data_IF_312623108380
#
_entry.id   IF_312623108380
#
_cell.length_a   1.000
_cell.length_b   1.000
_cell.length_c   1.000
_cell.angle_alpha   90.00
_cell.angle_beta   90.00
_cell.angle_gamma   90.00
#
_symmetry.space_group_name_H-M   'P 1'
#
loop_
_entity.id
_entity.type
_entity.pdbx_description
1 polymer ?
#
# COMPACT_ATOMS: atom_id res chain seq x y z
N UNK A 1 7.27 -6.48 30.94
CA UNK A 1 8.07 -5.75 29.80
C UNK A 1 7.37 -5.67 28.51
N UNK A 2 6.70 -4.36 28.47
CA UNK A 2 6.10 -4.13 27.16
C UNK A 2 6.39 -5.25 25.51
N UNK A 3 5.49 -4.92 25.13
CA UNK A 3 5.69 -5.73 23.49
C UNK A 3 6.20 -5.15 22.68
N UNK A 4 6.91 -3.37 22.67
CA UNK A 4 8.22 -3.07 22.25
C UNK A 4 9.35 -3.31 22.62
N UNK A 5 9.66 -3.65 23.59
CA UNK A 5 10.87 -4.09 24.01
C UNK A 5 11.20 -5.51 23.36
N UNK A 6 10.08 -6.56 23.16
CA UNK A 6 10.17 -7.70 22.28
C UNK A 6 10.32 -7.40 20.78
N UNK A 7 9.57 -6.55 19.91
CA UNK A 7 9.93 -6.05 18.85
C UNK A 7 10.93 -5.48 18.65
N UNK A 8 11.69 -4.77 19.59
CA UNK A 8 12.92 -4.16 18.88
C UNK A 8 13.90 -5.00 19.13
N UNK A 9 14.10 -6.03 19.77
CA UNK A 9 14.83 -7.44 20.12
C UNK A 9 14.20 -8.47 19.34
N UNK A 10 13.26 -8.47 18.24
CA UNK A 10 13.26 -9.42 17.39
C UNK A 10 12.94 -9.39 16.26
N UNK A 11 12.74 -7.85 15.90
CA UNK A 11 12.28 -7.34 14.36
C UNK A 11 14.04 -7.14 13.90
N UNK A 12 14.03 -7.58 12.66
CA UNK A 12 15.11 -7.26 12.11
C UNK A 12 15.16 -7.19 10.45
N UNK A 13 13.99 -7.24 10.19
CA UNK A 13 13.34 -6.61 8.87
C UNK A 13 12.08 -5.97 9.38
N UNK A 14 11.90 -4.58 8.64
CA UNK A 14 10.09 -4.10 8.32
C UNK A 14 9.83 -3.93 6.61
N UNK A 15 8.75 -4.63 6.24
CA UNK A 15 8.00 -4.43 5.44
C UNK A 15 7.03 -3.62 4.95
N UNK A 16 6.83 -2.65 4.19
CA UNK A 16 5.97 -1.59 4.18
C UNK A 16 4.77 -2.38 3.13
N UNK A 17 3.74 -2.10 3.41
CA UNK A 17 2.66 -1.60 2.18
C UNK A 17 2.63 0.33 1.68
N UNK A 18 2.79 0.20 0.53
CA UNK A 18 3.02 1.41 -0.07
C UNK A 18 1.53 2.03 -0.83
N UNK A 19 0.44 1.98 -1.13
CA UNK A 19 -0.43 2.93 -1.81
C UNK A 19 -0.69 3.04 -0.20
N UNK A 20 -1.18 4.32 0.09
CA UNK A 20 -1.91 4.90 1.20
C UNK A 20 -1.03 4.79 2.67
N UNK A 21 0.21 4.23 3.04
CA UNK A 21 1.49 3.89 4.00
C UNK A 21 2.23 4.81 3.62
N UNK A 22 3.00 4.68 2.77
CA UNK A 22 4.18 5.30 2.18
C UNK A 22 3.88 6.32 1.69
N UNK A 23 3.03 5.96 0.46
CA UNK A 23 2.75 7.18 -0.61
C UNK A 23 1.18 7.81 -0.50
N UNK A 24 0.93 9.00 -0.51
CA UNK A 24 -0.46 9.77 -0.36
C UNK A 24 -1.05 9.33 -1.12
N UNK A 25 -1.81 8.50 -1.93
CA UNK A 25 -2.93 7.64 -2.37
C UNK A 25 -4.06 8.39 -2.78
N UNK A 26 -4.51 8.93 -1.68
CA UNK A 26 -5.33 9.74 -1.81
C UNK A 26 -5.44 11.09 -2.35
N UNK A 27 -4.31 12.12 -1.54
CA UNK A 27 -4.41 13.00 -2.06
C UNK A 27 -3.86 13.54 -3.81
N UNK A 28 -2.65 12.47 -3.99
CA UNK A 28 -2.03 12.70 -5.03
C UNK A 28 -2.74 12.61 -6.47
N UNK A 29 -3.81 11.55 -6.42
CA UNK A 29 -4.51 11.10 -6.99
C UNK A 29 -5.62 12.12 -7.35
N UNK A 30 -6.40 12.79 -6.32
CA UNK A 30 -7.28 14.08 -6.08
C UNK A 30 -6.62 15.09 -7.14
N UNK A 31 -5.14 15.62 -6.63
CA UNK A 31 -4.89 16.46 -7.52
C UNK A 31 -4.48 16.30 -9.29
N UNK A 32 -4.32 15.02 -9.31
CA UNK A 32 -4.08 14.88 -10.84
C UNK A 32 -5.41 14.39 -11.33
N UNK A 33 -6.19 14.10 -10.65
CA UNK A 33 -7.82 13.58 -11.39
C UNK A 33 -8.46 15.18 -11.99
N UNK A 34 -8.16 15.94 -10.72
CA UNK A 34 -8.53 17.61 -10.86
C UNK A 34 -9.12 18.18 -11.92
N UNK A 35 -7.77 18.75 -12.77
CA UNK A 35 -7.72 19.29 -14.36
C UNK A 35 -8.72 18.73 -15.15
N UNK A 36 -8.24 17.18 -14.89
CA UNK A 36 -9.23 16.30 -16.07
C UNK A 36 -10.76 16.58 -15.83
N UNK A 37 -11.12 16.52 -14.77
CA UNK A 37 -12.99 16.13 -14.24
C UNK A 37 -13.25 17.83 -14.29
N UNK A 38 -12.31 19.18 -14.12
CA UNK A 38 -13.00 20.05 -14.81
C UNK A 38 -13.30 20.61 -15.97
N UNK A 39 -11.83 19.75 -16.62
CA UNK A 39 -12.07 19.76 -18.40
C UNK A 39 -13.40 19.27 -18.84
N UNK A 40 -13.94 17.83 -18.31
CA UNK A 40 -15.10 17.23 -18.68
C UNK A 40 -16.53 17.95 -18.47
N UNK A 41 -16.23 18.98 -17.63
CA UNK A 41 -17.14 19.51 -16.88
C UNK A 41 -17.88 18.96 -15.79
N UNK A 42 -17.34 17.93 -15.25
CA UNK A 42 -18.06 17.16 -14.10
C UNK A 42 -17.74 18.13 -12.81
N UNK A 43 -18.88 18.64 -12.36
CA UNK A 43 -19.38 18.74 -10.80
C UNK A 43 -19.42 18.32 -9.75
N UNK A 44 -18.65 16.88 -9.52
CA UNK A 44 -18.74 16.32 -8.39
C UNK A 44 -17.58 16.55 -8.07
N UNK A 45 -17.17 16.51 -6.58
CA UNK A 45 -15.92 16.40 -5.94
C UNK A 45 -15.21 15.14 -6.17
N UNK A 46 -14.02 15.80 -6.85
CA UNK A 46 -12.51 15.12 -7.67
C UNK A 46 -12.17 14.21 -6.25
N UNK A 47 -12.18 14.13 -4.91
CA UNK A 47 -12.01 13.40 -3.66
C UNK A 47 -12.52 12.47 -3.87
N UNK A 48 -14.22 12.66 -3.65
CA UNK A 48 -15.00 11.25 -3.75
C UNK A 48 -15.12 10.48 -5.37
N UNK A 49 -14.34 11.02 -6.79
CA UNK A 49 -14.30 10.06 -7.90
C UNK A 49 -13.18 9.24 -7.24
N UNK A 50 -11.85 9.80 -6.63
CA UNK A 50 -10.81 9.40 -6.23
C UNK A 50 -11.12 8.07 -5.06
N UNK A 51 -12.37 8.65 -4.19
CA UNK A 51 -12.49 7.46 -3.55
C UNK A 51 -13.19 6.27 -3.77
N UNK A 52 -14.02 6.19 -5.03
CA UNK A 52 -14.58 5.22 -6.08
C UNK A 52 -13.61 4.87 -6.66
N UNK A 53 -12.64 4.91 -7.37
CA UNK A 53 -11.70 4.27 -7.94
C UNK A 53 -10.93 3.70 -6.68
N UNK A 54 -10.49 4.22 -5.83
CA UNK A 54 -9.33 2.93 -4.81
C UNK A 54 -10.16 2.25 -4.19
N UNK A 55 -11.79 2.55 -4.17
CA UNK A 55 -12.36 1.29 -3.59
C UNK A 55 -12.91 0.37 -4.97
N UNK A 56 -13.35 0.85 -6.28
CA UNK A 56 -13.01 -0.02 -6.79
C UNK A 56 -12.20 -1.13 -7.30
N UNK A 57 -11.19 -0.10 -7.35
CA UNK A 57 -9.44 -1.01 -7.63
C UNK A 57 -9.66 -2.16 -6.28
N UNK A 58 -9.50 -1.88 -5.33
CA UNK A 58 -9.46 -2.90 -4.10
C UNK A 58 -10.23 -3.80 -4.18
N UNK A 59 -11.43 -3.98 -4.42
CA UNK A 59 -12.53 -4.32 -4.54
C UNK A 59 -12.39 -5.81 -5.47
N UNK A 60 -11.86 -5.44 -6.97
CA UNK A 60 -11.53 -6.30 -7.91
C UNK A 60 -10.15 -6.89 -7.76
N UNK A 61 -9.21 -6.19 -6.61
CA UNK A 61 -7.93 -6.85 -6.32
C UNK A 61 -8.23 -7.85 -5.66
N UNK A 62 -9.07 -7.61 -4.25
CA UNK A 62 -9.78 -8.86 -3.55
C UNK A 62 -10.59 -10.33 -4.19
N UNK A 63 -10.80 -9.77 -5.12
CA UNK A 63 -11.92 -10.85 -5.90
C UNK A 63 -10.96 -11.63 -6.62
N UNK A 64 -9.81 -10.76 -7.30
CA UNK A 64 -8.84 -11.87 -8.07
C UNK A 64 -8.18 -12.69 -7.14
N UNK A 65 -7.89 -12.10 -6.03
CA UNK A 65 -7.35 -12.69 -5.05
C UNK A 65 -8.13 -14.47 -4.19
N UNK A 66 -9.05 -13.94 -4.19
CA UNK A 66 -10.31 -14.76 -3.34
C UNK A 66 -10.35 -16.06 -5.16
N UNK A 67 -10.54 -15.43 -5.83
CA UNK A 67 -11.09 -16.44 -6.99
C UNK A 67 -10.12 -17.52 -7.41
N UNK A 68 -8.72 -17.34 -7.13
CA UNK A 68 -7.81 -18.23 -7.35
C UNK A 68 -7.62 -18.03 -8.63
N UNK A 69 -7.94 -17.42 -9.51
CA UNK A 69 -8.16 -17.93 -11.13
C UNK A 69 -6.72 -17.13 -11.73
N UNK A 70 -5.34 -16.94 -10.85
CA UNK A 70 -4.32 -16.50 -11.74
C UNK A 70 -4.16 -15.08 -11.16
N UNK A 71 -2.90 -13.99 -11.44
CA UNK A 71 -2.91 -12.64 -11.44
C UNK A 71 -3.38 -11.69 -12.49
N UNK A 72 -4.45 -11.03 -12.25
CA UNK A 72 -5.08 -9.91 -13.41
C UNK A 72 -3.96 -8.63 -12.66
N UNK A 73 -2.81 -7.61 -13.77
CA UNK A 73 -1.82 -7.03 -13.32
C UNK A 73 -2.76 -5.71 -13.03
N UNK A 74 -2.12 -5.30 -11.97
CA UNK A 74 -2.73 -3.99 -10.91
C UNK A 74 -3.07 -2.59 -11.70
N UNK A 75 -2.36 -2.76 -12.80
CA UNK A 75 -2.66 -1.34 -13.39
C UNK A 75 -4.11 -1.95 -14.62
N UNK A 76 -3.52 -2.91 -15.26
CA UNK A 76 -5.42 -3.87 -15.63
C UNK A 76 -6.41 -3.41 -14.69
N UNK A 77 -6.30 -3.74 -13.95
CA UNK A 77 -7.56 -3.21 -12.86
C UNK A 77 -7.69 -2.24 -12.71
N UNK A 78 -6.63 -1.29 -12.70
CA UNK A 78 -6.47 -0.22 -12.40
C UNK A 78 -7.32 0.86 -13.87
N UNK A 79 -7.25 0.18 -14.51
CA UNK A 79 -8.12 0.59 -16.06
C UNK A 79 -9.27 0.22 -15.53
N UNK A 80 -10.22 -0.49 -15.52
CA UNK A 80 -11.15 -1.15 -15.44
C UNK A 80 -11.80 -0.04 -14.31
N UNK A 81 -11.62 0.18 -13.45
CA UNK A 81 -11.57 0.69 -11.82
C UNK A 81 -12.10 1.85 -12.45
N UNK A 82 -11.16 2.70 -13.28
CA UNK A 82 -11.04 4.15 -13.95
C UNK A 82 -12.62 3.82 -14.58
N UNK A 83 -12.35 3.04 -15.72
CA UNK A 83 -13.62 3.24 -16.56
C UNK A 83 -15.16 3.47 -15.84
N UNK A 84 -14.99 2.19 -15.12
CA UNK A 84 -16.16 2.15 -14.38
C UNK A 84 -16.81 3.20 -13.15
N UNK A 85 -15.69 3.78 -12.92
CA UNK A 85 -15.97 5.41 -12.28
C UNK A 85 -15.90 6.86 -13.23
N UNK A 86 -15.49 6.40 -13.97
CA UNK A 86 -16.52 7.28 -15.59
C UNK A 86 -17.84 6.82 -15.53
N UNK A 87 -18.33 5.66 -15.86
CA UNK A 87 -19.22 5.47 -16.56
C UNK A 87 -20.18 6.03 -15.36
N UNK A 88 -20.45 5.10 -14.02
CA UNK A 88 -20.73 5.95 -13.13
C UNK A 88 -20.91 7.14 -12.76
N UNK A 89 -20.26 7.95 -13.09
CA UNK A 89 -19.87 9.79 -13.03
C UNK A 89 -20.82 10.25 -14.40
N UNK A 90 -21.32 9.18 -15.49
CA UNK A 90 -21.23 9.59 -16.72
C UNK A 90 -20.48 10.44 -17.48
N UNK A 91 -19.16 10.50 -17.07
CA UNK A 91 -18.41 11.01 -17.93
C UNK A 91 -17.76 10.54 -19.03
N UNK A 92 -18.07 11.10 -20.28
CA UNK A 92 -17.53 10.95 -21.52
C UNK A 92 -15.56 10.67 -21.20
N UNK A 93 -15.27 9.56 -21.90
CA UNK A 93 -13.97 9.59 -21.59
C UNK A 93 -13.63 8.65 -23.08
N UNK A 94 -12.06 8.72 -23.36
CA UNK A 94 -11.04 7.31 -24.26
C UNK A 94 -10.44 6.38 -23.91
N UNK A 95 -9.93 5.31 -24.11
CA UNK A 95 -9.19 4.62 -23.22
C UNK A 95 -7.73 5.11 -23.01
N UNK A 96 -7.04 6.02 -23.95
CA UNK A 96 -6.36 7.05 -24.01
C UNK A 96 -5.99 7.94 -22.24
N UNK A 97 -7.47 8.21 -22.09
CA UNK A 97 -7.07 9.62 -20.96
C UNK A 97 -7.51 8.46 -19.81
N UNK A 98 -8.32 7.21 -19.77
CA UNK A 98 -7.85 5.95 -18.35
C UNK A 98 -6.49 5.80 -18.29
N UNK A 99 -6.12 5.32 -19.61
CA UNK A 99 -4.28 4.77 -19.29
C UNK A 99 -3.49 5.94 -18.35
N UNK A 100 -3.97 7.21 -18.71
CA UNK A 100 -2.95 8.70 -18.51
C UNK A 100 -3.80 8.78 -16.46
N UNK A 101 -4.63 8.67 -16.54
CA UNK A 101 -5.18 8.57 -15.31
C UNK A 101 -4.13 7.37 -14.25
N UNK A 102 -4.59 6.24 -14.69
CA UNK A 102 -3.79 5.18 -14.39
C UNK A 102 -2.41 5.71 -13.94
N UNK A 103 -1.60 5.94 -15.00
CA UNK A 103 0.00 6.59 -14.71
C UNK A 103 0.58 7.04 -13.33
N UNK A 104 -0.59 7.97 -12.82
CA UNK A 104 -0.38 8.78 -12.07
C UNK A 104 -0.35 8.10 -10.80
N UNK A 105 -0.68 7.08 -10.60
CA UNK A 105 -0.32 5.82 -9.58
C UNK A 105 1.25 5.60 -9.64
N UNK A 106 2.13 5.93 -10.21
CA UNK A 106 3.55 5.43 -10.16
C UNK A 106 3.97 7.20 -10.06
N UNK A 107 3.81 8.06 -9.95
CA UNK A 107 4.15 9.42 -9.45
C UNK A 107 3.88 9.82 -8.23
N UNK A 108 2.99 9.73 -7.18
CA UNK A 108 2.50 9.38 -6.27
C UNK A 108 3.94 9.90 -5.08
N UNK A 109 3.44 10.54 -4.43
CA UNK A 109 4.77 11.24 -3.34
C UNK A 109 4.23 10.50 -1.60
N UNK A 110 5.39 10.07 -1.40
CA UNK A 110 5.35 9.74 0.25
C UNK A 110 4.73 10.81 1.34
N UNK A 111 4.45 10.62 2.09
CA UNK A 111 3.74 11.08 3.42
C UNK A 111 4.82 12.40 3.91
N UNK A 112 4.97 13.21 4.27
CA UNK A 112 5.92 14.05 4.68
C UNK A 112 6.68 13.30 6.00
N UNK A 113 5.99 12.40 6.88
CA UNK A 113 6.54 12.10 7.80
C UNK A 113 7.60 10.62 7.60
N UNK A 114 7.56 10.01 6.53
CA UNK A 114 8.01 8.95 5.95
C UNK A 114 9.82 9.07 5.84
N UNK A 115 9.96 9.77 4.67
CA UNK A 115 11.81 9.32 4.55
C UNK A 115 12.89 9.44 6.08
N UNK A 116 12.26 10.82 6.60
CA UNK A 116 12.94 10.66 8.04
C UNK A 116 13.08 9.81 8.98
N UNK A 117 11.69 8.92 9.12
CA UNK A 117 11.90 8.01 10.19
C UNK A 117 12.29 6.51 9.10
N UNK A 118 11.89 6.41 8.03
CA UNK A 118 13.15 5.38 7.20
C UNK A 118 14.30 5.70 7.40
N UNK A 119 14.94 6.61 7.12
CA UNK A 119 16.55 6.85 7.60
C UNK A 119 16.88 6.66 8.96
N UNK A 120 15.95 6.87 9.95
CA UNK A 120 16.26 7.01 11.30
C UNK A 120 16.17 4.99 11.51
N UNK A 121 15.35 4.49 10.83
CA UNK A 121 14.88 2.74 10.88
C UNK A 121 16.33 2.01 10.05
N UNK A 122 16.82 2.48 9.32
CA UNK A 122 17.69 1.83 8.95
C UNK A 122 19.20 2.52 9.38
N UNK A 123 19.17 3.31 9.74
CA UNK A 123 20.50 3.29 10.87
C UNK A 123 20.17 3.13 12.25
N UNK A 124 19.44 2.27 12.77
CA UNK A 124 19.02 1.48 13.59
C UNK A 124 19.57 -0.20 13.49
N UNK A 125 20.22 -0.04 11.93
CA UNK A 125 20.08 -1.57 11.57
C UNK A 125 19.01 -2.63 10.76
N UNK A 126 17.86 -2.16 10.58
CA UNK A 126 16.85 -2.38 10.26
C UNK A 126 16.72 -2.56 8.38
N UNK A 127 16.45 -4.10 7.78
CA UNK A 127 16.73 -4.07 6.54
C UNK A 127 14.81 -3.57 6.04
N UNK A 128 14.88 -2.89 5.10
CA UNK A 128 13.36 -2.10 4.86
C UNK A 128 13.10 -2.31 3.36
N UNK A 129 11.85 -3.27 3.47
CA UNK A 129 11.30 -3.65 1.69
C UNK A 129 10.07 -2.96 1.81
N UNK A 130 9.46 -3.12 0.11
CA UNK A 130 8.27 -2.22 0.01
C UNK A 130 7.42 -3.94 -0.67
N UNK A 131 6.31 -4.07 0.22
CA UNK A 131 5.54 -5.39 0.11
C UNK A 131 4.20 -4.37 -1.29
N UNK A 132 3.91 -4.45 -2.05
CA UNK A 132 2.71 -3.44 -2.97
C UNK A 132 2.10 -4.71 -4.05
N UNK A 133 0.84 -4.26 -3.79
CA UNK A 133 0.04 -4.64 -4.71
C UNK A 133 0.29 -3.88 -6.18
N UNK A 134 0.90 -3.22 -6.32
CA UNK A 134 1.65 -2.59 -7.79
C UNK A 134 2.38 -3.44 -8.36
N UNK A 135 2.19 -3.97 -9.93
CA UNK A 135 3.25 -4.25 -11.04
C UNK A 135 4.56 -3.87 -10.80
N UNK A 136 5.64 -5.11 -11.05
CA UNK A 136 6.92 -5.02 -10.86
C UNK A 136 7.49 -3.27 -11.11
N UNK A 137 7.30 -3.08 -12.75
CA UNK A 137 7.23 -1.83 -13.76
C UNK A 137 6.80 -0.75 -13.04
N UNK A 138 5.34 -0.48 -12.56
CA UNK A 138 5.19 0.38 -11.93
C UNK A 138 5.67 1.05 -10.35
N UNK A 139 6.36 -0.05 -10.12
CA UNK A 139 6.93 -0.17 -8.75
C UNK A 139 8.44 0.37 -8.61
N UNK A 140 8.77 0.19 -10.13
CA UNK A 140 10.02 0.42 -10.94
C UNK A 140 10.21 1.99 -11.01
N UNK A 141 8.76 2.65 -11.73
CA UNK A 141 8.63 3.82 -11.90
C UNK A 141 8.68 4.61 -11.19
N UNK A 142 7.66 3.75 -9.94
CA UNK A 142 7.97 4.78 -8.38
C UNK A 142 8.76 5.59 -7.66
N UNK A 143 9.59 4.66 -8.11
CA UNK A 143 11.12 4.17 -6.94
C UNK A 143 11.37 6.12 -7.23
N UNK A 144 12.01 6.77 -8.31
CA UNK A 144 12.22 7.68 -8.00
C UNK A 144 11.45 9.00 -7.57
N UNK A 145 9.98 8.92 -7.21
CA UNK A 145 9.09 9.91 -6.87
C UNK A 145 8.92 9.72 -5.59
N UNK A 146 9.31 8.10 -4.88
CA UNK A 146 9.42 8.30 -3.46
C UNK A 146 10.60 8.65 -3.28
N UNK A 147 12.10 8.37 -3.35
CA UNK A 147 13.06 9.37 -2.94
C UNK A 147 13.76 8.79 -1.98
N UNK A 148 13.39 7.10 -2.11
CA UNK A 148 14.11 6.28 -0.73
C UNK A 148 14.52 5.16 -1.11
N UNK A 149 15.74 4.51 -1.22
CA UNK A 149 16.17 3.29 -1.55
C UNK A 149 15.92 2.35 -0.92
N UNK A 150 15.02 1.21 -0.91
CA UNK A 150 14.35 -0.03 -0.43
C UNK A 150 15.61 -1.23 -0.49
N UNK A 151 15.74 -1.88 0.45
CA UNK A 151 16.52 -2.79 0.16
C UNK A 151 15.97 -4.14 -0.83
N UNK A 152 14.60 -4.33 -0.69
CA UNK A 152 13.55 -4.73 -1.32
C UNK A 152 12.29 -4.43 -1.81
N UNK A 153 11.83 -4.51 -3.19
CA UNK A 153 10.83 -3.98 -3.63
C UNK A 153 9.99 -4.84 -4.52
N UNK A 154 9.21 -4.95 -3.64
CA UNK A 154 8.38 -6.64 -3.83
C UNK A 154 7.11 -6.72 -4.44
N UNK A 155 6.52 -7.00 -5.61
CA UNK A 155 5.39 -7.22 -6.21
C UNK A 155 4.39 -7.86 -5.92
N UNK A 156 3.56 -7.87 -5.68
CA UNK A 156 2.74 -9.46 -5.53
C UNK A 156 2.40 -10.13 -6.76
N UNK A 157 3.34 -9.60 -7.85
CA UNK A 157 3.15 -10.32 -9.21
C UNK A 157 4.32 -11.82 -8.71
N UNK A 158 5.32 -11.31 -7.75
CA UNK A 158 6.24 -12.43 -7.37
C UNK A 158 5.36 -14.03 -6.81
N UNK A 159 4.45 -13.20 -6.03
CA UNK A 159 3.40 -14.39 -5.30
C UNK A 159 2.06 -14.96 -6.38
N UNK A 160 1.91 -14.31 -7.40
CA UNK A 160 0.92 -14.29 -8.28
C UNK A 160 -0.37 -14.20 -7.39
N UNK A 161 -0.69 -13.32 -6.34
CA UNK A 161 -1.64 -13.50 -5.39
C UNK A 161 -1.82 -11.48 -5.08
N UNK A 162 -2.96 -11.00 -5.16
CA UNK A 162 -2.80 -10.03 -4.31
C UNK A 162 -3.11 -9.97 -2.56
N UNK A 163 -2.61 -9.36 -2.27
CA UNK A 163 -2.76 -9.02 -0.66
C UNK A 163 -4.60 -9.28 -0.18
N UNK A 164 -4.64 -9.91 0.37
CA UNK A 164 -4.20 -10.43 1.85
C UNK A 164 -4.03 -11.99 2.12
N UNK A 165 -3.81 -12.78 0.59
CA UNK A 165 -3.42 -13.98 0.69
C UNK A 165 -2.34 -14.38 0.79
N UNK A 166 -1.94 -15.13 1.72
CA UNK A 166 -1.28 -15.63 2.48
C UNK A 166 0.37 -15.86 1.82
N UNK A 167 0.14 -16.53 0.60
CA UNK A 167 1.45 -16.86 -0.60
C UNK A 167 1.87 -15.26 -0.78
N UNK A 168 1.38 -13.94 -0.66
CA UNK A 168 2.05 -12.74 -0.96
C UNK A 168 3.13 -13.15 0.65
N UNK A 169 2.48 -12.81 1.38
CA UNK A 169 3.77 -12.70 2.84
C UNK A 169 4.42 -13.86 2.67
N UNK A 170 4.59 -15.04 2.58
CA UNK A 170 5.38 -16.10 2.06
C UNK A 170 6.25 -15.67 0.69
N UNK A 171 6.28 -15.07 -0.10
CA UNK A 171 6.71 -14.63 -0.95
C UNK A 171 7.72 -13.34 -0.37
N UNK A 172 7.52 -12.34 0.34
CA UNK A 172 7.99 -11.62 1.37
C UNK A 172 8.98 -12.00 1.81
N UNK A 173 8.61 -13.10 2.94
CA UNK A 173 10.02 -13.51 3.78
C UNK A 173 10.99 -14.52 3.13
N UNK A 174 10.18 -15.27 1.78
CA UNK A 174 12.02 -15.63 1.01
C UNK A 174 12.78 -14.44 0.47
N UNK A 175 12.26 -13.50 0.06
CA UNK A 175 12.76 -12.32 -0.84
C UNK A 175 13.66 -11.91 0.34
N UNK A 176 13.28 -11.63 1.41
CA UNK A 176 13.80 -10.82 2.62
C UNK A 176 14.82 -11.30 2.98
N UNK A 177 15.01 -12.72 3.20
CA UNK A 177 15.83 -13.83 4.01
C UNK A 177 15.78 -14.13 5.54
N UNK A 178 14.20 -13.20 6.06
CA UNK A 178 14.71 -13.10 7.64
C UNK A 178 12.85 -14.25 8.01
N UNK A 179 13.24 -14.75 8.89
CA UNK A 179 11.74 -15.70 9.58
C UNK A 179 10.49 -14.49 10.33
N UNK A 180 9.61 -15.19 9.40
CA UNK A 180 8.35 -14.24 9.61
C UNK A 180 7.93 -14.00 10.73
N UNK A 181 8.57 -14.44 11.81
CA UNK A 181 8.66 -13.43 13.21
C UNK A 181 9.23 -12.37 13.73
N UNK A 182 10.27 -12.56 12.75
CA UNK A 182 11.58 -11.05 12.54
C UNK A 182 11.20 -10.34 11.67
N UNK A 183 9.72 -10.34 11.00
CA UNK A 183 9.42 -8.98 9.86
C UNK A 183 8.49 -8.33 10.41
N UNK A 184 8.28 -6.98 10.78
CA UNK A 184 7.33 -6.12 11.02
C UNK A 184 6.42 -6.04 9.90
N UNK A 185 5.75 -6.27 9.46
CA UNK A 185 4.28 -5.47 8.69
C UNK A 185 4.22 -4.79 8.84
N UNK A 186 4.31 -3.77 7.91
CA UNK A 186 3.55 -1.92 8.42
C UNK A 186 2.69 -1.63 7.08
N UNK A 187 0.95 -1.31 7.97
CA UNK A 187 -0.16 -0.95 7.39
C UNK A 187 -0.24 0.45 7.38
N UNK A 188 -1.09 0.90 6.27
CA UNK A 188 -2.49 1.92 7.37
C UNK A 188 -3.75 1.17 6.59
N UNK A 189 -3.44 0.23 6.43
CA UNK A 189 -4.89 -0.77 5.96
C UNK A 189 -5.09 -1.88 6.83
N UNK A 190 -6.30 -2.20 7.78
CA UNK A 190 -6.42 -3.41 8.67
C UNK A 190 -6.06 -4.36 7.98
N UNK A 191 -6.95 -4.37 6.40
CA UNK A 191 -6.94 -5.95 5.95
C UNK A 191 -5.72 -6.13 5.59
N UNK A 192 -4.69 -5.47 5.57
CA UNK A 192 -3.28 -5.80 5.13
C UNK A 192 -2.63 -6.55 6.21
N UNK A 193 -2.73 -5.64 7.30
CA UNK A 193 -2.28 -6.09 8.86
C UNK A 193 -3.06 -7.60 9.41
N UNK A 194 -4.18 -7.56 8.98
CA UNK A 194 -4.55 -9.10 9.43
C UNK A 194 -3.99 -10.17 8.67
N UNK A 195 -3.72 -9.70 7.47
CA UNK A 195 -3.64 -11.04 6.21
C UNK A 195 -2.14 -11.03 6.89
N UNK A 196 -1.20 -10.20 7.06
CA UNK A 196 0.43 -10.56 7.61
C UNK A 196 0.53 -11.16 9.16
N UNK A 197 -0.56 -10.70 10.03
CA UNK A 197 -0.56 -11.49 11.37
C UNK A 197 -1.23 -12.58 10.93
N UNK A 198 -1.84 -13.13 10.14
CA UNK A 198 -2.28 -14.29 10.01
C UNK A 198 -1.64 -15.47 9.38
N UNK A 199 -0.68 -15.30 8.59
CA UNK A 199 0.67 -15.53 8.25
C UNK A 199 1.33 -15.69 9.20
N UNK A 200 1.54 -14.91 10.26
CA UNK A 200 2.62 -15.21 11.39
C UNK A 200 3.38 -14.21 11.46
N UNK A 201 3.50 -13.03 10.71
CA UNK A 201 4.55 -12.22 10.78
C UNK A 201 3.74 -10.50 11.67
N UNK A 202 4.89 -9.88 12.44
CA UNK A 202 4.52 -9.12 13.30
C UNK A 202 3.54 -7.84 12.52
N UNK A 203 2.67 -7.16 13.02
CA UNK A 203 2.19 -6.12 12.56
C UNK A 203 2.28 -4.81 12.93
N UNK A 204 2.28 -3.81 12.58
CA UNK A 204 2.44 -2.20 12.83
C UNK A 204 1.49 -1.15 12.12
N UNK A 205 0.23 -1.25 12.50
CA UNK A 205 -0.92 -0.54 11.86
C UNK A 205 -0.94 1.15 12.06
N UNK A 206 -0.54 2.03 11.03
CA UNK A 206 -0.19 3.25 11.08
C UNK A 206 -1.61 3.76 10.62
N UNK A 207 -2.30 4.27 11.72
CA UNK A 207 -3.74 5.03 11.62
C UNK A 207 -3.48 6.36 11.19
N UNK A 208 -3.30 6.38 10.08
CA UNK A 208 -3.49 7.75 9.46
C UNK A 208 -4.67 8.38 9.17
N UNK A 209 -6.13 7.59 9.94
CA UNK A 209 -6.77 8.54 9.46
C UNK A 209 -8.00 8.30 10.24
N UNK A 210 -7.05 8.09 11.80
CA UNK A 210 -8.08 8.28 12.73
C UNK A 210 -9.30 7.13 12.91
N UNK A 211 -8.89 6.39 12.26
CA UNK A 211 -10.42 5.27 11.91
C UNK A 211 -10.02 3.67 13.25
N UNK A 212 -11.02 3.21 13.96
CA UNK A 212 -10.75 2.19 14.13
C UNK A 212 -10.03 1.28 13.76
N UNK A 213 -8.99 -0.01 14.33
CA UNK A 213 -8.65 -1.30 12.97
C UNK A 213 -9.69 -1.59 13.26
N UNK A 214 -10.61 -2.17 14.10
CA UNK A 214 -11.68 -3.24 14.17
C UNK A 214 -11.90 -4.30 14.93
N UNK A 215 -12.55 -5.12 15.17
CA UNK A 215 -12.67 -6.47 16.23
C UNK A 215 -12.35 -7.35 15.35
N UNK A 216 -11.04 -7.95 15.32
CA UNK A 216 -11.11 -9.04 14.61
C UNK A 216 -9.97 -10.07 15.42
N UNK A 217 -9.58 -11.00 15.38
CA UNK A 217 -8.87 -11.95 16.64
C UNK A 217 -6.96 -11.47 15.92
N UNK A 218 -7.03 -10.85 15.06
CA UNK A 218 -5.52 -10.57 14.30
C UNK A 218 -5.63 -9.30 14.71
N UNK A 219 -5.60 -8.79 15.80
CA UNK A 219 -5.21 -7.96 16.13
C UNK A 219 -3.65 -6.69 15.90
N UNK A 220 -3.69 -6.34 15.69
CA UNK A 220 -1.68 -5.71 15.38
C UNK A 220 -1.05 -5.61 16.69
N UNK A 221 0.61 -5.67 16.90
CA UNK A 221 1.21 -5.95 17.56
C UNK A 221 1.60 -4.80 18.31
N UNK A 222 1.65 -3.20 17.26
CA UNK A 222 1.77 -2.29 17.73
C UNK A 222 0.87 -0.58 16.66
N UNK A 223 -0.01 -0.24 17.62
CA UNK A 223 -0.89 0.93 16.33
C UNK A 223 0.22 2.36 16.96
N UNK A 224 0.26 3.42 15.52
CA UNK A 224 0.99 4.70 15.70
C UNK A 224 0.09 5.23 15.08
N UNK A 225 0.44 6.28 15.07
CA UNK A 225 -0.41 8.02 14.59
C UNK A 225 0.70 8.13 12.73
N UNK A 226 1.83 7.55 12.87
CA UNK A 226 1.94 8.11 11.58
C UNK A 226 3.97 7.24 11.86
N UNK A 227 4.83 7.58 10.57
CA UNK A 227 6.06 6.95 10.51
C UNK A 227 6.97 7.80 11.40
N UNK A 228 6.70 9.28 11.88
CA UNK A 228 7.56 9.36 12.91
C UNK A 228 7.64 8.46 14.53
N UNK A 229 6.41 8.48 14.98
CA UNK A 229 6.28 7.49 15.65
C UNK A 229 6.65 6.28 15.51
N UNK A 230 6.06 5.50 14.46
CA UNK A 230 6.48 4.21 14.50
C UNK A 230 8.31 3.89 14.86
N UNK A 231 9.04 5.26 14.34
CA UNK A 231 10.70 5.48 14.23
C UNK A 231 11.25 5.33 15.52
N UNK A 232 10.43 5.97 16.64
CA UNK A 232 10.42 6.54 17.59
C UNK A 232 10.57 6.30 18.65
N UNK A 233 9.45 4.38 18.33
CA UNK A 233 8.91 3.45 19.21
C UNK A 233 10.89 2.43 18.90
N UNK A 234 10.96 2.21 18.07
CA UNK A 234 11.40 1.42 17.31
C UNK A 234 13.12 1.75 17.05
N UNK A 235 14.11 2.80 17.51
CA UNK A 235 14.75 3.34 17.48
C UNK A 235 15.14 3.93 18.99
#
# INVERSE_FOLDING_TARGET
MATIDILKREIKALAFDQYGTIVDMQKGLTEAVTPFLKRKGWNGKPDSFVTWWRRTHFENSMIDALCDRGHTPYRQIGHRAVSYVMDRCRIAYTQDEVRALVAEIEKLKPFPDVIAALGRLRARGYKLAILSNGDRDMLKAAGPHIGFAFDHVISVQEAGHFKPHWKTYAKAEEIIGEDRSGILFVANHAFDCIGAKSYGMRTAFVDRRKRPFGETPHQPDLVVADFAELAAVLT
#
